data_IF_227237857499
#
_entry.id   IF_227237857499
#
_cell.length_a   1.000
_cell.length_b   1.000
_cell.length_c   1.000
_cell.angle_alpha   90.00
_cell.angle_beta   90.00
_cell.angle_gamma   90.00
#
_symmetry.space_group_name_H-M   'P 1'
#
loop_
_entity.id
_entity.type
_entity.pdbx_description
1 polymer ?
#
# COMPACT_ATOMS: atom_id res chain seq x y z
N UNK A 1 -3.12 1.15 15.49
CA UNK A 1 -2.76 -0.25 16.01
C UNK A 1 -2.91 -1.54 15.48
N UNK A 2 -4.14 -1.32 14.93
CA UNK A 2 -4.43 -2.50 14.46
C UNK A 2 -4.23 -3.04 12.92
N UNK A 3 -3.97 -1.72 11.83
CA UNK A 3 -3.50 -1.42 11.09
C UNK A 3 -2.54 -1.49 10.94
N UNK A 4 -1.00 -1.42 11.70
CA UNK A 4 0.00 -1.71 12.01
C UNK A 4 0.47 -3.17 12.21
N UNK A 5 -0.84 -4.14 13.11
CA UNK A 5 -0.51 -5.50 13.20
C UNK A 5 -0.47 -5.99 11.33
N UNK A 6 -2.05 -5.77 11.17
CA UNK A 6 -2.09 -6.33 9.90
C UNK A 6 -0.55 -6.13 8.67
N UNK A 7 0.18 -4.60 9.04
CA UNK A 7 1.26 -4.57 8.24
C UNK A 7 1.84 -5.37 8.19
N UNK A 8 2.19 -5.81 9.72
CA UNK A 8 3.70 -6.80 10.12
C UNK A 8 3.39 -8.26 9.81
N UNK A 9 2.05 -9.09 10.02
CA UNK A 9 1.45 -9.70 9.25
C UNK A 9 1.35 -10.26 8.16
N UNK A 10 1.48 -9.26 7.16
CA UNK A 10 2.03 -9.24 5.57
C UNK A 10 2.87 -9.53 5.21
N UNK A 11 3.94 -8.63 6.11
CA UNK A 11 5.55 -8.90 5.96
C UNK A 11 5.89 -10.22 5.91
N UNK A 12 5.61 -10.95 7.67
CA UNK A 12 5.89 -12.07 7.62
C UNK A 12 5.34 -13.00 6.42
N UNK A 13 4.09 -12.95 5.86
CA UNK A 13 3.84 -13.82 4.93
C UNK A 13 4.49 -13.89 3.26
N UNK A 14 4.49 -12.60 3.20
CA UNK A 14 5.34 -11.91 1.93
C UNK A 14 6.94 -12.25 2.31
N UNK A 15 7.31 -12.91 2.42
CA UNK A 15 9.20 -13.11 3.17
C UNK A 15 9.74 -11.84 3.14
N UNK A 16 9.26 -10.51 3.67
CA UNK A 16 10.08 -9.38 3.24
C UNK A 16 10.89 -9.01 4.66
N UNK A 17 11.66 -8.09 4.40
CA UNK A 17 12.08 -7.29 5.74
C UNK A 17 11.10 -7.37 7.46
N UNK A 18 11.27 -7.97 8.31
CA UNK A 18 10.16 -7.35 9.51
C UNK A 18 10.34 -5.82 10.01
N UNK A 19 11.01 -4.86 9.04
CA UNK A 19 10.99 -3.70 9.14
C UNK A 19 10.50 -2.65 7.89
N UNK A 20 10.29 -3.95 7.35
CA UNK A 20 9.61 -3.50 5.50
C UNK A 20 8.57 -1.94 5.61
N UNK A 21 7.79 -1.99 6.49
CA UNK A 21 6.28 -1.46 6.79
C UNK A 21 6.65 -0.28 7.67
N UNK A 22 7.69 -0.18 8.74
CA UNK A 22 8.25 1.08 9.63
C UNK A 22 8.98 1.75 8.73
N UNK A 23 9.46 1.12 7.50
CA UNK A 23 10.77 2.01 6.53
C UNK A 23 9.94 2.73 6.07
N UNK A 24 8.71 2.04 5.37
CA UNK A 24 8.01 3.05 3.89
C UNK A 24 6.81 4.15 4.94
N UNK A 25 6.40 3.46 5.86
CA UNK A 25 5.89 4.80 7.09
C UNK A 25 6.69 5.99 6.91
N UNK A 26 8.04 5.36 7.46
CA UNK A 26 8.89 6.63 7.61
C UNK A 26 9.58 7.31 6.57
N UNK A 27 9.25 6.74 5.50
CA UNK A 27 9.67 7.75 3.84
C UNK A 27 8.52 7.99 3.63
N UNK A 28 7.29 7.49 3.77
CA UNK A 28 5.96 8.31 3.65
C UNK A 28 5.95 9.98 4.21
N UNK A 29 6.00 9.60 5.47
CA UNK A 29 5.64 10.50 6.60
C UNK A 29 6.89 11.44 6.44
N UNK A 30 8.36 11.20 5.96
CA UNK A 30 9.27 12.65 5.33
C UNK A 30 8.57 12.91 4.22
N UNK A 31 8.56 12.00 3.04
CA UNK A 31 8.18 13.36 1.88
C UNK A 31 6.21 13.63 2.23
N UNK A 32 5.96 13.17 2.84
CA UNK A 32 4.57 14.35 2.68
C UNK A 32 4.72 15.64 3.75
N UNK A 33 5.53 15.21 4.80
CA UNK A 33 6.35 16.50 5.28
C UNK A 33 6.60 17.58 4.36
N UNK A 34 7.71 17.58 3.64
CA UNK A 34 8.65 17.77 2.89
C UNK A 34 7.51 18.21 1.59
N UNK A 35 6.48 17.46 0.76
CA UNK A 35 5.37 18.06 -0.11
C UNK A 35 5.03 18.97 0.43
N UNK A 36 4.36 19.24 1.78
CA UNK A 36 3.41 20.13 2.48
C UNK A 36 4.40 21.22 2.41
N UNK A 37 6.02 21.48 2.98
CA UNK A 37 6.35 22.85 2.88
C UNK A 37 6.81 23.15 1.57
N UNK A 38 6.84 22.65 0.79
CA UNK A 38 6.84 23.15 -0.55
C UNK A 38 5.71 23.81 -1.74
N UNK A 39 4.08 23.18 -1.12
CA UNK A 39 3.93 23.78 -1.83
C UNK A 39 1.85 23.04 -0.99
N UNK A 40 1.47 24.20 -1.23
CA UNK A 40 -0.29 23.65 -0.59
C UNK A 40 -1.80 23.36 -1.42
N UNK A 41 -0.88 23.27 -2.74
CA UNK A 41 -2.08 22.72 -3.82
C UNK A 41 -3.08 21.49 -3.31
N UNK A 42 -2.66 20.46 -2.30
CA UNK A 42 -3.04 19.29 -2.28
C UNK A 42 -3.93 19.32 -1.11
N UNK A 43 -3.81 20.73 -0.35
CA UNK A 43 -4.67 20.89 0.55
C UNK A 43 -4.49 19.79 1.58
N UNK A 44 -3.35 19.57 1.99
CA UNK A 44 -3.35 18.18 3.15
C UNK A 44 -2.68 18.55 4.59
N UNK A 45 -3.80 18.34 5.27
CA UNK A 45 -3.68 18.89 6.38
C UNK A 45 -2.58 17.60 7.71
N UNK A 46 -2.93 17.86 8.68
CA UNK A 46 -1.97 17.33 9.66
C UNK A 46 -2.32 15.99 9.97
N UNK A 47 -3.84 15.76 9.84
CA UNK A 47 -4.55 14.24 10.18
C UNK A 47 -4.62 14.00 8.66
N UNK A 48 -4.21 14.28 7.70
CA UNK A 48 -4.53 13.47 6.18
C UNK A 48 -3.07 13.27 5.64
N UNK A 49 -2.06 13.94 7.08
CA UNK A 49 -0.37 13.08 6.26
C UNK A 49 -0.67 11.91 7.16
N UNK A 50 -1.18 11.67 8.15
CA UNK A 50 -1.13 10.54 9.59
C UNK A 50 -1.98 9.45 9.02
N UNK A 51 -3.02 9.89 8.02
CA UNK A 51 -3.75 8.61 7.89
C UNK A 51 -3.06 8.41 6.57
N UNK A 52 -2.69 9.39 5.55
CA UNK A 52 -1.80 8.50 4.18
C UNK A 52 -0.76 7.72 4.77
N UNK A 53 0.19 7.79 5.77
CA UNK A 53 1.49 7.36 6.29
C UNK A 53 1.04 6.08 6.85
N UNK A 54 -0.15 5.70 7.91
CA UNK A 54 -1.07 4.95 8.50
C UNK A 54 -1.71 4.21 6.88
N UNK A 55 -2.09 4.35 6.22
CA UNK A 55 -2.78 3.58 5.05
C UNK A 55 -1.39 3.18 4.26
N UNK A 56 -0.54 3.83 4.03
CA UNK A 56 1.00 2.76 3.57
C UNK A 56 0.81 1.52 4.03
N UNK A 57 0.98 1.32 5.10
CA UNK A 57 1.12 -0.15 5.52
C UNK A 57 0.39 -1.30 5.11
N UNK A 58 -0.61 -0.39 4.24
CA UNK A 58 -1.39 -1.70 3.47
C UNK A 58 -1.46 -1.85 1.79
N UNK A 59 -0.32 -1.13 1.58
CA UNK A 59 0.00 -1.07 -0.26
C UNK A 59 0.05 -2.57 -0.46
N UNK A 60 0.48 -3.19 0.01
CA UNK A 60 0.72 -5.06 -0.59
C UNK A 60 -0.31 -5.64 0.25
N UNK A 61 -1.61 -5.40 0.59
CA UNK A 61 -2.52 -6.01 1.17
C UNK A 61 -2.87 -7.40 0.26
N UNK A 62 -2.85 -6.86 -0.92
CA UNK A 62 -3.29 -7.38 -2.27
C UNK A 62 -2.68 -8.82 -2.48
N UNK A 63 -1.38 -8.99 -1.78
CA UNK A 63 -0.21 -9.83 -2.08
C UNK A 63 -1.04 -11.10 -1.58
N UNK A 64 -2.02 -10.88 -0.17
CA UNK A 64 -2.67 -12.33 0.13
C UNK A 64 -3.60 -13.07 -0.70
N UNK A 65 -4.01 -12.27 -1.52
CA UNK A 65 -5.18 -12.93 -2.76
C UNK A 65 -3.76 -13.95 -3.82
N UNK A 66 -2.18 -13.99 -3.81
CA UNK A 66 -1.14 -14.56 -4.62
C UNK A 66 -1.34 -15.54 -3.76
N UNK A 67 -0.77 -16.86 -5.28
CA UNK A 67 -0.10 -17.69 -4.53
C UNK A 67 0.99 -17.88 -3.93
N UNK A 68 1.05 -18.49 -2.51
CA UNK A 68 2.67 -18.65 -2.45
C UNK A 68 4.07 -19.17 -3.17
N UNK A 69 4.01 -20.13 -3.91
CA UNK A 69 4.07 -20.37 -5.19
C UNK A 69 5.52 -19.29 -6.06
N UNK A 70 4.13 -18.15 -6.37
CA UNK A 70 4.36 -16.94 -6.84
C UNK A 70 5.39 -16.14 -5.90
N UNK A 71 4.95 -15.64 -4.39
CA UNK A 71 5.36 -14.88 -3.88
C UNK A 71 6.69 -15.08 -3.50
N UNK A 72 6.96 -17.01 -3.56
CA UNK A 72 8.43 -17.04 -2.66
C UNK A 72 9.42 -17.62 -3.84
N UNK A 73 8.92 -17.32 -4.84
CA UNK A 73 9.68 -17.85 -5.98
C UNK A 73 10.91 -16.89 -6.30
N UNK A 74 12.04 -17.68 -6.62
CA UNK A 74 12.90 -16.30 -7.44
C UNK A 74 13.36 -16.15 -8.68
N UNK A 75 12.71 -17.20 -9.47
CA UNK A 75 12.86 -16.44 -10.63
C UNK A 75 11.34 -16.65 -11.26
N UNK A 76 10.69 -16.00 -11.72
CA UNK A 76 9.24 -15.95 -12.07
C UNK A 76 9.62 -15.93 -13.86
N UNK A 77 8.53 -16.99 -14.16
CA UNK A 77 7.73 -16.65 -15.71
C UNK A 77 7.20 -15.75 -15.80
N UNK A 78 7.06 -14.81 -16.88
CA UNK A 78 6.26 -14.03 -17.61
C UNK A 78 4.77 -14.14 -17.19
N UNK A 79 4.34 -15.37 -17.24
CA UNK A 79 2.81 -15.64 -16.68
C UNK A 79 2.68 -15.09 -14.69
N UNK A 80 3.74 -15.74 -14.25
CA UNK A 80 3.72 -15.52 -13.07
C UNK A 80 3.84 -13.84 -12.58
N UNK A 81 5.06 -13.43 -13.54
CA UNK A 81 5.03 -11.99 -13.39
C UNK A 81 3.47 -11.31 -13.02
N UNK A 82 2.70 -11.48 -14.47
CA UNK A 82 1.68 -11.16 -14.79
C UNK A 82 0.58 -10.87 -13.64
N UNK A 83 0.61 -11.90 -13.15
CA UNK A 83 -0.24 -12.54 -12.01
C UNK A 83 -0.15 -11.67 -10.40
N UNK A 84 1.66 -11.69 -10.20
CA UNK A 84 2.06 -11.15 -9.07
C UNK A 84 1.79 -9.43 -9.38
N UNK A 85 1.53 -9.19 -10.72
CA UNK A 85 1.33 -7.44 -10.59
C UNK A 85 -0.18 -7.02 -11.00
N UNK A 86 -0.87 -8.11 -10.29
CA UNK A 86 -2.40 -7.85 -9.98
C UNK A 86 -2.82 -7.91 -8.71
N UNK A 87 -1.49 -7.93 -7.67
CA UNK A 87 -1.81 -7.57 -6.39
C UNK A 87 -2.28 -6.26 -5.91
N UNK A 88 -1.96 -4.75 -6.63
CA UNK A 88 -2.23 -3.50 -6.69
C UNK A 88 -3.94 -3.71 -6.53
N UNK A 89 -4.54 -3.95 -7.81
CA UNK A 89 -5.67 -3.86 -7.77
C UNK A 89 -6.70 -4.96 -6.73
N UNK A 90 -6.43 -6.15 -6.63
CA UNK A 90 -6.54 -6.80 -5.54
C UNK A 90 -6.78 -6.57 -4.21
N UNK A 91 -5.90 -5.59 -3.81
CA UNK A 91 -5.87 -5.26 -2.75
C UNK A 91 -6.88 -4.33 -2.43
N UNK A 92 -7.13 -3.26 -3.35
CA UNK A 92 -7.58 -1.97 -3.86
C UNK A 92 -9.19 -2.90 -3.58
N UNK A 93 -9.35 -3.82 -4.53
CA UNK A 93 -10.85 -4.49 -4.78
C UNK A 93 -11.21 -5.05 -2.96
N UNK A 94 -9.87 -5.74 -2.43
CA UNK A 94 -10.23 -6.05 -1.03
C UNK A 94 -10.87 -4.59 -0.01
N UNK A 95 -10.18 -4.01 0.12
CA UNK A 95 -10.89 -2.62 0.86
C UNK A 95 -12.31 -2.07 0.19
N UNK A 96 -12.44 -1.78 -0.90
CA UNK A 96 -13.77 -1.60 -1.61
C UNK A 96 -14.75 -2.46 -1.04
N UNK A 97 -14.52 -3.61 -0.77
CA UNK A 97 -15.72 -4.42 -0.52
C UNK A 97 -16.07 -4.38 0.90
N UNK A 98 -15.07 -3.69 1.74
CA UNK A 98 -15.60 -3.61 3.07
C UNK A 98 -16.66 -2.07 3.04
N UNK A 99 -17.85 -2.55 2.62
CA UNK A 99 -18.76 -1.94 2.86
C UNK A 99 -19.32 -0.83 3.97
N UNK A 100 -19.26 -1.15 5.19
CA UNK A 100 -19.28 -0.79 6.02
C UNK A 100 -17.99 0.62 6.82
N UNK A 101 -16.94 0.52 5.44
CA UNK A 101 -15.89 1.55 6.01
C UNK A 101 -15.78 2.46 4.79
N UNK A 102 -16.46 2.58 3.44
CA UNK A 102 -16.01 3.11 2.47
C UNK A 102 -15.97 4.30 2.91
N UNK A 103 -16.85 5.32 3.27
CA UNK A 103 -16.88 6.60 3.88
C UNK A 103 -15.33 7.00 4.81
N UNK A 104 -14.35 5.97 5.51
CA UNK A 104 -13.73 6.14 6.20
C UNK A 104 -12.49 6.97 5.58
N UNK A 105 -11.74 8.09 5.82
CA UNK A 105 -10.71 8.48 5.02
C UNK A 105 -9.60 8.15 4.49
N UNK A 106 -9.51 6.77 6.08
CA UNK A 106 -8.23 5.48 6.03
C UNK A 106 -8.11 5.11 4.66
N UNK A 107 -9.92 4.10 4.56
CA UNK A 107 -9.93 3.26 3.77
C UNK A 107 -9.61 3.53 2.00
N UNK A 108 -10.63 5.01 2.24
CA UNK A 108 -9.87 5.99 1.07
C UNK A 108 -8.59 6.14 0.07
N UNK A 109 -7.80 6.32 1.44
CA UNK A 109 -6.27 6.79 1.35
C UNK A 109 -5.95 5.71 0.97
N UNK A 110 -5.98 4.39 1.39
CA UNK A 110 -5.44 3.47 1.58
C UNK A 110 -5.74 2.26 -0.20
N UNK A 111 -7.13 2.50 -0.24
CA UNK A 111 -7.56 1.95 -1.70
C UNK A 111 -6.69 2.49 -2.86
N UNK A 112 -6.78 3.85 -3.04
CA UNK A 112 -5.79 4.30 -3.75
C UNK A 112 -4.44 4.24 -3.84
N UNK A 113 -3.65 4.01 -2.52
CA UNK A 113 -2.41 3.50 -2.53
C UNK A 113 -2.24 2.22 -2.80
N UNK A 114 -3.27 1.20 -2.71
CA UNK A 114 -3.08 -0.16 -2.86
C UNK A 114 -2.83 -0.01 -4.74
N UNK A 115 -4.38 0.47 -4.93
CA UNK A 115 -4.23 0.64 -6.58
C UNK A 115 -2.66 1.25 -7.26
N UNK A 116 -2.21 2.09 -7.14
CA UNK A 116 -1.07 3.31 -7.34
C UNK A 116 0.17 3.36 -7.28
N UNK A 117 0.58 2.46 -5.79
CA UNK A 117 1.82 1.81 -5.43
C UNK A 117 2.62 2.09 -6.44
N UNK A 118 2.60 1.11 -7.57
CA UNK A 118 3.60 0.73 -8.70
C UNK A 118 2.90 1.81 -9.98
N UNK A 119 2.36 2.83 -9.88
CA UNK A 119 2.43 3.60 -11.10
C UNK A 119 3.50 4.56 -10.99
N UNK A 120 3.83 5.27 -12.21
CA UNK A 120 4.83 5.87 -12.55
C UNK A 120 4.21 7.48 -12.54
N UNK A 121 5.62 8.09 -12.74
CA UNK A 121 4.94 9.49 -13.06
C UNK A 121 4.61 9.94 -14.68
N UNK A 122 4.83 9.35 -15.47
CA UNK A 122 4.28 9.23 -17.13
C UNK A 122 2.94 8.53 -17.40
N UNK A 123 2.44 7.77 -16.37
CA UNK A 123 1.51 6.69 -16.43
C UNK A 123 1.51 5.61 -16.54
N UNK A 124 3.29 4.94 -16.83
CA UNK A 124 3.09 3.70 -17.54
C UNK A 124 3.47 2.21 -16.79
N UNK A 125 3.24 3.07 -15.54
CA UNK A 125 3.59 1.57 -14.15
C UNK A 125 2.29 0.87 -14.32
#
# INVERSE_FOLDING_TARGET
>A
MMIGILGQVMEIHNSESIHHISRVQRITSILLERLCQKTDIYGLNGMDRYLITTASSLHDIGKVAIDDRILNAHDLTPEQTAILHTHPILGAQMLENLSQYQDEPLVKFAIQICRWHHERWDGSG
#
